data_IF_906692174268
#
_entry.id   IF_906692174268
#
_cell.length_a   1.000
_cell.length_b   1.000
_cell.length_c   1.000
_cell.angle_alpha   90.00
_cell.angle_beta   90.00
_cell.angle_gamma   90.00
#
_symmetry.space_group_name_H-M   'P 1'
#
loop_
_entity.id
_entity.type
_entity.pdbx_description
1 polymer ?
#
# COMPACT_ATOMS: atom_id res chain seq x y z
N UNK A 1 -8.20 -5.52 17.01
CA UNK A 1 -7.90 -5.26 15.97
C UNK A 1 -7.50 -6.87 16.13
N UNK A 2 -7.88 -7.70 14.66
CA UNK A 2 -7.56 -9.01 14.17
C UNK A 2 -6.08 -8.63 14.77
N UNK A 3 -5.39 -10.18 15.03
CA UNK A 3 -4.19 -10.04 14.90
C UNK A 3 -3.31 -10.59 13.32
N UNK A 4 -4.21 -11.23 12.31
CA UNK A 4 -4.09 -10.71 10.95
C UNK A 4 -3.94 -9.15 10.25
N UNK A 5 -4.83 -8.33 11.10
CA UNK A 5 -4.66 -7.02 10.73
C UNK A 5 -3.62 -5.90 11.15
N UNK A 6 -2.94 -6.09 12.38
CA UNK A 6 -2.07 -6.01 12.98
C UNK A 6 -0.74 -6.21 12.52
N UNK A 7 -0.65 -7.73 11.82
CA UNK A 7 0.63 -7.70 10.81
C UNK A 7 0.58 -7.09 10.07
N UNK A 8 -0.84 -7.02 9.05
CA UNK A 8 -0.76 -6.30 7.69
C UNK A 8 -0.12 -4.71 7.96
N UNK A 9 -0.77 -4.08 8.94
CA UNK A 9 -0.15 -2.68 9.45
C UNK A 9 1.21 -2.84 9.72
N UNK A 10 2.09 -3.82 10.28
CA UNK A 10 3.42 -3.98 10.73
C UNK A 10 3.96 -4.15 9.93
N UNK A 11 3.86 -4.70 9.35
CA UNK A 11 4.78 -5.69 8.14
C UNK A 11 4.67 -5.05 6.31
N UNK A 12 3.24 -5.14 6.40
CA UNK A 12 3.07 -4.55 4.80
C UNK A 12 2.29 -5.45 3.92
N UNK A 13 2.52 -6.97 4.90
CA UNK A 13 1.69 -7.95 4.11
C UNK A 13 1.52 -9.28 5.00
N UNK A 14 0.55 -10.05 5.30
CA UNK A 14 -0.14 -11.31 5.96
C UNK A 14 0.02 -12.20 5.26
N UNK A 15 0.41 -13.59 5.42
CA UNK A 15 0.04 -14.58 5.13
C UNK A 15 -1.24 -15.43 5.60
N UNK A 16 -2.18 -15.43 5.16
CA UNK A 16 -3.85 -15.90 5.89
C UNK A 16 -3.35 -17.51 6.34
N UNK A 17 -4.00 -17.80 8.02
CA UNK A 17 -3.75 -19.34 7.84
C UNK A 17 -4.74 -20.14 7.60
N UNK A 18 -5.16 -19.47 6.65
CA UNK A 18 -6.31 -20.39 5.89
C UNK A 18 -5.89 -20.96 4.70
N UNK A 19 -6.35 -22.21 4.07
CA UNK A 19 -5.92 -22.25 2.94
C UNK A 19 -7.41 -22.69 2.48
N UNK A 20 -7.99 -22.10 1.37
CA UNK A 20 -8.93 -22.46 0.20
C UNK A 20 -8.64 -23.69 -0.65
N UNK A 21 -10.00 -24.20 -0.75
CA UNK A 21 -10.07 -25.36 -2.15
C UNK A 21 -9.57 -24.38 -3.73
N UNK A 22 -8.72 -25.00 -4.19
CA UNK A 22 -8.84 -24.76 -5.98
C UNK A 22 -9.36 -25.62 -6.43
N UNK A 23 -10.45 -25.42 -6.85
CA UNK A 23 -11.39 -26.58 -8.09
C UNK A 23 -10.88 -26.87 -8.93
N UNK A 24 -10.69 -27.84 -9.59
CA UNK A 24 -10.19 -28.31 -11.08
C UNK A 24 -9.96 -27.48 -11.76
N UNK A 25 -11.91 -26.99 -12.00
CA UNK A 25 -12.22 -26.09 -13.21
C UNK A 25 -11.76 -24.67 -13.12
N UNK A 26 -11.28 -24.10 -12.49
CA UNK A 26 -10.55 -22.61 -11.90
C UNK A 26 -9.10 -22.49 -12.39
N UNK A 27 -8.54 -23.93 -11.95
CA UNK A 27 -6.95 -23.81 -12.78
C UNK A 27 -7.15 -24.00 -14.26
N UNK A 28 -8.04 -25.04 -14.48
CA UNK A 28 -8.69 -25.13 -16.04
C UNK A 28 -8.36 -23.56 -16.87
N UNK A 29 -9.77 -22.99 -16.12
CA UNK A 29 -10.00 -21.90 -16.67
C UNK A 29 -9.03 -20.45 -16.34
N UNK A 30 -8.02 -21.02 -15.51
CA UNK A 30 -6.96 -19.86 -15.75
C UNK A 30 -6.08 -19.87 -17.08
N UNK A 31 -5.91 -21.22 -17.19
CA UNK A 31 -5.16 -21.70 -18.34
C UNK A 31 -5.77 -20.94 -19.47
N UNK A 32 -7.10 -21.39 -19.69
CA UNK A 32 -7.58 -20.61 -20.77
C UNK A 32 -7.89 -19.02 -20.86
N UNK A 33 -7.87 -18.40 -19.52
CA UNK A 33 -7.54 -16.74 -20.31
C UNK A 33 -6.21 -16.53 -20.79
N UNK A 34 -5.42 -17.34 -19.93
CA UNK A 34 -3.81 -16.98 -20.37
C UNK A 34 -3.46 -17.67 -21.85
N UNK A 35 -4.50 -18.50 -22.41
CA UNK A 35 -4.13 -18.75 -23.83
C UNK A 35 -5.11 -18.20 -25.20
N UNK A 36 -5.85 -17.69 -24.24
CA UNK A 36 -7.20 -16.44 -25.23
C UNK A 36 -6.26 -14.93 -24.90
N UNK A 37 -5.74 -14.45 -23.71
CA UNK A 37 -5.89 -12.80 -23.58
C UNK A 37 -4.92 -12.48 -22.90
N UNK A 38 -3.76 -13.41 -22.77
CA UNK A 38 -2.36 -12.99 -22.28
C UNK A 38 -1.61 -11.49 -22.70
N UNK A 39 -1.27 -10.79 -21.93
CA UNK A 39 -0.77 -9.76 -22.01
C UNK A 39 1.15 -9.85 -21.49
N UNK A 40 1.86 -9.54 -22.26
CA UNK A 40 3.39 -9.21 -21.62
C UNK A 40 3.56 -8.58 -20.14
N UNK A 41 3.78 -9.24 -19.28
CA UNK A 41 3.76 -8.36 -18.05
C UNK A 41 5.21 -7.19 -18.47
N UNK A 42 4.94 -6.35 -18.29
CA UNK A 42 5.11 -4.83 -18.79
C UNK A 42 6.85 -4.36 -17.56
N UNK A 43 6.55 -5.41 -16.58
CA UNK A 43 7.34 -4.29 -15.38
C UNK A 43 9.16 -4.74 -15.52
N UNK A 44 9.65 -5.38 -16.47
CA UNK A 44 10.69 -5.59 -16.69
C UNK A 44 11.77 -4.57 -17.56
N UNK A 45 10.13 -4.05 -18.17
CA UNK A 45 10.93 -2.61 -19.02
C UNK A 45 11.42 -1.52 -18.71
N UNK A 46 11.15 -1.10 -17.16
CA UNK A 46 11.14 0.28 -16.56
C UNK A 46 12.45 -0.01 -16.64
N UNK A 47 13.30 -0.83 -16.29
CA UNK A 47 14.77 -0.11 -16.25
C UNK A 47 15.73 -0.82 -17.25
N UNK A 48 15.38 -0.63 -18.68
CA UNK A 48 15.47 -0.54 -19.88
C UNK A 48 16.30 -2.14 -20.18
N UNK A 49 15.94 -3.15 -19.16
CA UNK A 49 16.27 -4.63 -19.42
C UNK A 49 15.18 -4.64 -20.24
N UNK A 50 15.82 -6.00 -20.91
CA UNK A 50 14.86 -6.75 -22.37
C UNK A 50 13.16 -7.27 -21.31
N UNK A 51 12.18 -7.10 -22.15
CA UNK A 51 10.99 -7.61 -21.31
C UNK A 51 11.20 -9.11 -21.24
N UNK A 52 10.65 -9.57 -20.19
CA UNK A 52 9.94 -11.02 -19.75
C UNK A 52 9.06 -11.84 -20.71
N UNK A 53 9.56 -12.29 -21.82
CA UNK A 53 8.28 -12.67 -22.55
C UNK A 53 8.03 -14.15 -21.95
N UNK A 54 8.61 -14.37 -20.85
CA UNK A 54 7.95 -15.71 -19.69
C UNK A 54 7.09 -15.40 -19.19
N UNK A 55 6.88 -14.39 -19.04
CA UNK A 55 5.76 -13.82 -17.58
C UNK A 55 4.43 -12.66 -18.22
N UNK A 56 3.19 -13.58 -17.49
CA UNK A 56 2.19 -12.97 -18.49
C UNK A 56 1.16 -12.54 -17.47
N UNK A 57 0.12 -11.59 -17.91
CA UNK A 57 -1.38 -11.44 -17.27
C UNK A 57 -2.47 -11.64 -17.86
N UNK A 58 -3.19 -11.90 -17.16
CA UNK A 58 -4.83 -12.06 -17.91
C UNK A 58 -5.78 -11.27 -17.13
N UNK A 59 -6.55 -10.42 -17.64
CA UNK A 59 -7.36 -9.79 -17.04
C UNK A 59 -8.43 -10.91 -16.35
N UNK A 60 -8.96 -10.71 -15.29
CA UNK A 60 -10.28 -12.00 -14.93
C UNK A 60 -11.32 -11.92 -15.69
N UNK A 61 -11.55 -10.34 -15.89
CA UNK A 61 -12.98 -9.78 -16.90
C UNK A 61 -14.24 -10.36 -16.79
N UNK A 62 -14.63 -10.92 -17.79
CA UNK A 62 -16.09 -11.47 -17.56
C UNK A 62 -15.79 -13.24 -17.54
N UNK A 63 -15.11 -13.86 -16.98
CA UNK A 63 -15.10 -15.01 -16.57
C UNK A 63 -16.23 -15.32 -16.04
N UNK A 64 -17.05 -15.79 -15.53
CA UNK A 64 -18.28 -16.29 -14.84
C UNK A 64 -18.08 -17.01 -13.37
N UNK A 65 -16.87 -18.18 -14.05
CA UNK A 65 -16.67 -19.25 -13.29
C UNK A 65 -15.47 -18.92 -12.54
N UNK A 66 -14.57 -17.99 -12.48
CA UNK A 66 -13.52 -17.48 -11.57
C UNK A 66 -14.38 -15.94 -10.12
N UNK A 67 -14.90 -15.54 -11.33
CA UNK A 67 -15.62 -14.34 -10.78
C UNK A 67 -16.55 -15.14 -9.32
N UNK A 68 -17.21 -16.05 -9.96
CA UNK A 68 -18.35 -16.75 -8.63
C UNK A 68 -17.47 -17.33 -7.76
N UNK A 69 -16.20 -17.80 -8.14
CA UNK A 69 -15.12 -18.28 -6.94
C UNK A 69 -14.57 -17.45 -6.16
N UNK A 70 -14.23 -16.11 -6.75
CA UNK A 70 -13.26 -15.10 -6.07
C UNK A 70 -14.43 -14.68 -4.94
N UNK A 71 -15.91 -14.12 -4.93
CA UNK A 71 -16.87 -14.01 -4.74
C UNK A 71 -17.24 -14.00 -3.37
N UNK A 72 -16.89 -15.39 -3.42
CA UNK A 72 -16.97 -16.50 -2.15
C UNK A 72 -15.95 -16.42 -1.06
N UNK A 73 -14.61 -16.33 -1.75
CA UNK A 73 -13.43 -16.01 -1.16
C UNK A 73 -13.39 -14.48 -0.52
N UNK A 74 -13.86 -13.32 -1.62
CA UNK A 74 -14.31 -12.09 -0.65
C UNK A 74 -15.37 -12.11 0.09
N UNK A 75 -16.61 -12.96 0.27
CA UNK A 75 -17.25 -12.75 1.24
C UNK A 75 -16.54 -13.73 2.82
N UNK A 76 -15.87 -13.98 2.63
CA UNK A 76 -14.83 -15.18 3.62
C UNK A 76 -14.11 -14.42 4.07
N UNK A 77 -13.35 -12.97 3.68
CA UNK A 77 -12.56 -12.06 3.90
C UNK A 77 -13.18 -11.36 4.58
N UNK A 78 -14.06 -10.66 4.33
CA UNK A 78 -14.55 -9.79 4.89
C UNK A 78 -15.35 -10.19 5.93
N UNK A 79 -15.70 -11.35 5.70
CA UNK A 79 -16.39 -12.01 7.32
C UNK A 79 -15.52 -11.81 8.35
N UNK A 80 -14.01 -12.16 8.09
CA UNK A 80 -13.19 -12.45 8.94
C UNK A 80 -12.45 -10.79 9.41
N UNK A 81 -12.98 -9.91 8.82
CA UNK A 81 -12.57 -8.46 8.80
C UNK A 81 -10.80 -8.44 8.16
N UNK A 82 -10.98 -9.50 7.39
CA UNK A 82 -9.49 -8.94 6.79
C UNK A 82 -9.34 -7.78 5.67
N UNK A 83 -10.44 -7.28 4.77
CA UNK A 83 -10.90 -6.80 3.63
C UNK A 83 -11.85 -5.53 4.59
N UNK A 84 -10.68 -4.54 5.28
CA UNK A 84 -12.20 -2.82 5.12
C UNK A 84 -13.15 -2.98 4.40
N UNK A 85 -14.07 -2.49 4.86
CA UNK A 85 -15.80 -1.81 4.04
C UNK A 85 -15.16 -0.62 3.63
N UNK A 86 -13.94 0.22 3.95
CA UNK A 86 -13.60 1.78 3.14
C UNK A 86 -12.74 0.57 1.91
N UNK A 87 -12.81 0.12 1.46
CA UNK A 87 -12.18 -0.31 0.35
C UNK A 87 -13.73 -1.79 -0.91
N UNK A 88 -13.01 -1.54 -2.01
CA UNK A 88 -14.01 -2.24 -3.12
C UNK A 88 -13.20 -3.26 -3.64
N UNK A 89 -13.35 -4.32 -4.03
CA UNK A 89 -13.04 -5.24 -5.40
C UNK A 89 -13.11 -4.57 -6.48
N UNK A 90 -11.63 -4.22 -6.93
CA UNK A 90 -11.60 -3.24 -8.71
C UNK A 90 -11.33 -4.26 -9.39
N UNK A 91 -10.81 -5.05 -9.46
CA UNK A 91 -10.71 -6.20 -10.90
C UNK A 91 -9.98 -7.62 -10.64
N UNK A 92 -9.55 -8.18 -11.01
CA UNK A 92 -8.69 -9.49 -10.59
C UNK A 92 -7.80 -9.94 -12.35
N UNK A 93 -6.50 -10.32 -11.65
CA UNK A 93 -5.99 -10.82 -13.05
C UNK A 93 -5.23 -12.35 -12.43
N UNK A 94 -4.98 -13.26 -13.40
CA UNK A 94 -4.26 -14.34 -13.58
C UNK A 94 -2.98 -14.34 -14.14
N UNK A 95 -2.10 -14.42 -13.47
CA UNK A 95 -0.32 -14.59 -13.45
C UNK A 95 -0.34 -15.49 -14.05
N UNK A 96 0.49 -16.02 -14.93
CA UNK A 96 0.97 -16.92 -15.41
C UNK A 96 3.01 -17.03 -15.71
N UNK A 97 3.65 -17.58 -14.91
CA UNK A 97 5.14 -17.61 -15.30
C UNK A 97 5.49 -18.62 -15.94
N UNK A 98 5.96 -18.52 -16.80
CA UNK A 98 6.67 -19.90 -17.29
C UNK A 98 7.81 -20.06 -16.92
N UNK A 99 8.35 -21.52 -17.34
CA UNK A 99 9.58 -21.93 -16.64
C UNK A 99 10.77 -21.01 -17.45
N UNK A 100 11.60 -20.54 -16.41
CA UNK A 100 13.02 -19.68 -16.70
C UNK A 100 12.70 -18.43 -16.86
N UNK A 101 11.26 -18.04 -16.85
CA UNK A 101 10.72 -16.51 -16.28
C UNK A 101 11.77 -15.75 -15.18
N UNK A 102 12.33 -14.66 -15.25
CA UNK A 102 13.07 -14.00 -14.84
C UNK A 102 12.39 -13.32 -13.37
N UNK A 103 13.00 -13.09 -12.18
CA UNK A 103 12.59 -12.11 -11.41
C UNK A 103 12.03 -10.43 -11.66
N UNK A 104 11.00 -9.72 -11.13
CA UNK A 104 10.51 -8.79 -11.90
C UNK A 104 11.70 -7.97 -11.06
N UNK A 105 11.70 -6.53 -11.66
CA UNK A 105 11.89 -5.88 -10.58
C UNK A 105 10.71 -5.51 -9.19
N UNK A 106 11.92 -4.57 -8.33
CA UNK A 106 11.25 -4.32 -6.88
C UNK A 106 10.10 -3.43 -7.14
N UNK A 107 9.06 -3.04 -7.16
CA UNK A 107 8.03 -2.10 -7.43
C UNK A 107 6.44 -2.32 -5.81
N UNK A 108 6.14 -0.89 -5.97
CA UNK A 108 5.10 -0.85 -5.63
C UNK A 108 3.80 -0.74 -6.74
N UNK A 109 2.59 -1.58 -6.08
CA UNK A 109 1.16 -1.28 -7.17
C UNK A 109 0.48 0.07 -6.60
N UNK A 110 0.68 0.98 -6.03
CA UNK A 110 0.09 2.42 -5.78
C UNK A 110 1.15 3.35 -5.52
N UNK A 111 1.43 4.37 -5.94
CA UNK A 111 2.21 5.79 -6.06
C UNK A 111 1.87 6.43 -4.77
N UNK A 112 2.21 7.22 -4.34
CA UNK A 112 2.09 8.27 -4.27
C UNK A 112 1.12 9.56 -4.81
N UNK A 113 0.30 9.81 -4.59
CA UNK A 113 -0.91 10.96 -4.53
C UNK A 113 -0.91 11.81 -3.45
N UNK A 114 -1.14 12.98 -3.47
CA UNK A 114 -1.71 13.71 -2.32
C UNK A 114 -2.26 13.25 -1.38
N UNK A 115 -3.44 12.04 -2.07
CA UNK A 115 -4.58 11.56 -1.42
C UNK A 115 -4.04 10.56 -1.10
N UNK A 116 -3.14 9.75 -0.99
CA UNK A 116 -2.75 8.62 -0.87
C UNK A 116 -1.30 8.58 0.38
N UNK A 117 -0.76 10.18 0.54
CA UNK A 117 0.09 10.44 1.74
C UNK A 117 -0.51 10.59 2.28
N UNK A 118 -1.67 11.09 2.08
CA UNK A 118 -2.72 11.47 3.27
C UNK A 118 -3.65 10.48 4.38
N UNK A 119 -3.28 8.86 3.61
CA UNK A 119 -3.63 8.09 4.29
C UNK A 119 -2.60 7.38 5.18
N UNK A 120 -0.94 7.46 4.38
CA UNK A 120 0.12 7.23 4.92
C UNK A 120 0.13 7.60 6.45
N UNK A 121 0.39 9.24 5.85
CA UNK A 121 0.99 9.97 6.99
C UNK A 121 -0.15 10.66 7.47
N UNK A 122 0.12 10.55 8.84
CA UNK A 122 -0.50 11.45 10.00
C UNK A 122 0.34 12.75 9.56
N UNK A 123 -0.35 13.93 9.25
CA UNK A 123 -0.23 15.02 8.79
C UNK A 123 1.39 16.04 9.79
N UNK A 124 2.40 15.36 9.88
CA UNK A 124 3.31 15.77 11.38
C UNK A 124 3.42 17.39 10.92
N UNK A 125 3.37 17.70 9.97
CA UNK A 125 3.84 19.22 9.27
C UNK A 125 2.62 19.92 9.43
N UNK A 126 1.89 20.83 10.15
CA UNK A 126 1.12 21.42 10.12
C UNK A 126 1.00 23.03 9.32
N UNK A 127 0.48 22.54 8.30
CA UNK A 127 0.40 24.01 7.06
C UNK A 127 0.01 25.40 7.40
N UNK A 128 0.16 26.59 7.74
CA UNK A 128 -0.06 27.80 8.11
C UNK A 128 -1.55 28.25 6.87
N UNK A 129 -1.54 27.70 5.88
CA UNK A 129 -3.12 27.75 5.41
C UNK A 129 -3.90 26.70 5.47
N UNK A 130 -3.86 25.44 6.61
CA UNK A 130 -4.40 24.49 6.57
C UNK A 130 -5.57 24.36 8.25
N UNK A 131 -4.81 25.62 8.85
CA UNK A 131 -5.04 25.81 10.51
C UNK A 131 -6.67 26.70 10.36
N UNK A 132 -7.53 26.32 10.90
CA UNK A 132 -8.84 26.90 10.69
C UNK A 132 -9.05 27.70 12.37
N UNK A 133 -10.28 28.33 12.05
CA UNK A 133 -11.08 28.57 13.34
C UNK A 133 -11.51 27.43 14.40
N UNK A 134 -11.42 27.49 15.29
CA UNK A 134 -12.27 26.36 16.78
C UNK A 134 -11.27 24.63 16.08
N UNK A 135 -9.92 25.01 14.84
CA UNK A 135 -9.20 23.64 15.23
C UNK A 135 -8.42 23.66 16.59
N UNK A 136 -8.52 22.20 17.34
CA UNK A 136 -7.96 21.73 17.93
C UNK A 136 -6.62 21.45 18.02
N UNK A 137 -5.46 21.80 18.50
CA UNK A 137 -3.83 22.08 17.95
C UNK A 137 -3.09 21.40 19.31
N UNK A 138 -1.83 20.85 18.76
CA UNK A 138 -0.82 20.93 20.16
C UNK A 138 -0.02 22.01 20.04
N UNK A 139 0.04 22.54 20.97
CA UNK A 139 0.94 23.88 21.45
C UNK A 139 2.45 23.39 21.91
N UNK A 140 3.38 23.43 21.84
CA UNK A 140 5.02 23.19 22.58
C UNK A 140 5.44 24.36 22.53
N UNK A 141 5.74 24.92 23.67
CA UNK A 141 6.98 25.83 23.89
C UNK A 141 7.60 25.27 25.40
N UNK A 142 8.98 25.34 24.76
CA UNK A 142 9.88 25.62 26.09
C UNK A 142 9.81 24.05 26.80
N UNK A 143 9.55 22.90 25.78
CA UNK A 143 8.89 21.35 26.07
C UNK A 143 7.92 21.13 27.18
N UNK A 144 7.02 22.46 27.18
CA UNK A 144 5.46 22.07 27.69
C UNK A 144 4.58 22.41 26.76
N UNK A 145 3.65 21.25 26.34
CA UNK A 145 2.28 20.76 25.82
C UNK A 145 1.45 21.09 26.12
N UNK A 146 0.21 21.58 25.79
CA UNK A 146 -1.16 21.97 25.81
C UNK A 146 -1.80 22.03 24.75
N UNK A 147 -2.75 20.81 24.47
CA UNK A 147 -4.25 21.30 23.65
C UNK A 147 -4.51 22.18 23.76
N UNK A 148 -5.11 23.38 22.56
CA UNK A 148 -5.57 24.69 22.33
C UNK A 148 -5.87 24.45 21.45
N UNK A 149 -7.15 25.51 21.79
CA UNK A 149 -8.05 26.00 20.87
C UNK A 149 -7.59 27.13 19.25
N UNK A 150 -8.12 27.26 18.29
CA UNK A 150 -7.81 28.17 17.72
C UNK A 150 -8.98 29.22 17.56
N UNK A 151 -8.29 30.26 17.95
CA UNK A 151 -9.93 31.34 18.36
C UNK A 151 -9.84 32.45 17.10
N UNK A 152 -8.62 32.81 16.73
CA UNK A 152 -8.69 33.93 15.73
C UNK A 152 -7.33 33.13 14.81
N UNK A 153 -6.90 33.74 13.26
CA UNK A 153 -6.55 33.66 12.38
C UNK A 153 -6.21 34.77 12.04
N UNK A 154 -5.13 35.21 11.66
CA UNK A 154 -4.41 36.85 11.48
C UNK A 154 -3.83 36.90 10.10
N UNK A 155 -4.19 36.93 9.00
CA UNK A 155 -4.63 37.05 7.62
C UNK A 155 -2.78 38.17 7.60
N UNK A 156 -3.65 39.19 7.96
CA UNK A 156 -3.02 40.73 7.46
C UNK A 156 -1.65 40.62 7.44
N UNK A 157 -1.14 39.77 8.29
CA UNK A 157 0.72 40.34 8.89
C UNK A 157 1.31 39.29 7.77
N UNK A 158 1.29 39.27 6.67
CA UNK A 158 1.59 38.13 5.67
C UNK A 158 3.01 38.81 5.32
N UNK A 159 4.17 38.22 5.28
CA UNK A 159 4.55 36.87 5.14
C UNK A 159 4.02 36.32 6.84
N UNK A 160 4.49 36.83 7.79
CA UNK A 160 4.63 36.73 9.29
C UNK A 160 3.07 36.09 9.78
N UNK A 161 1.75 35.03 9.40
CA UNK A 161 0.92 34.28 9.62
C UNK A 161 1.14 33.85 11.36
N UNK A 162 0.02 34.59 12.37
CA UNK A 162 0.06 34.64 13.43
C UNK A 162 -1.38 33.76 14.29
N UNK A 163 -1.35 33.54 15.04
CA UNK A 163 -2.69 32.66 15.27
C UNK A 163 -3.26 33.17 17.07
N UNK A 164 -3.94 33.43 17.28
CA UNK A 164 -4.57 33.59 18.55
C UNK A 164 -5.37 31.94 19.20
N UNK A 165 -5.01 31.63 20.22
CA UNK A 165 -5.25 30.75 20.89
C UNK A 165 -5.49 30.40 22.28
N UNK A 166 -6.57 29.48 22.66
CA UNK A 166 -6.90 29.80 24.16
C UNK A 166 -6.19 28.24 24.22
N UNK A 167 -5.82 28.39 25.51
CA UNK A 167 -5.05 27.66 26.69
C UNK A 167 -6.01 27.22 27.11
N UNK A 168 -5.73 25.90 28.11
CA UNK A 168 -6.46 24.87 28.80
C UNK A 168 -7.38 26.04 30.20
N UNK A 169 -6.46 26.95 30.45
CA UNK A 169 -7.13 27.65 31.67
C UNK A 169 -8.11 28.81 31.24
N UNK A 170 -8.43 28.52 29.72
CA UNK A 170 -9.47 29.81 29.22
C UNK A 170 -8.47 30.68 29.09
N UNK A 171 -7.30 31.36 28.97
CA UNK A 171 -6.59 32.36 28.55
C UNK A 171 -6.34 32.44 26.90
N UNK A 172 -6.22 33.50 26.57
CA UNK A 172 -5.59 33.60 24.91
C UNK A 172 -4.12 34.47 25.29
N UNK A 173 -3.49 33.38 23.98
CA UNK A 173 -2.43 33.75 23.54
C UNK A 173 -1.80 33.72 22.47
N UNK A 174 -1.08 34.96 21.49
CA UNK A 174 -0.72 34.39 20.29
C UNK A 174 0.12 33.52 20.16
N UNK A 175 0.71 33.22 18.55
CA UNK A 175 1.28 31.69 18.46
C UNK A 175 1.57 32.05 17.10
N UNK A 176 2.48 31.65 16.46
CA UNK A 176 3.08 31.41 15.26
C UNK A 176 2.92 29.69 15.10
N UNK A 177 2.45 29.34 13.44
CA UNK A 177 2.55 27.89 13.15
C UNK A 177 4.05 27.16 13.64
N UNK A 178 5.11 27.73 13.79
CA UNK A 178 6.10 26.70 14.82
C UNK A 178 6.09 26.49 15.83
N UNK A 179 5.42 26.39 16.54
CA UNK A 179 4.84 25.89 17.87
C UNK A 179 3.46 25.23 18.06
N UNK A 180 2.82 24.71 16.83
CA UNK A 180 1.74 23.95 16.67
C UNK A 180 1.67 23.02 16.05
N UNK A 181 1.28 22.04 16.40
CA UNK A 181 1.10 20.68 15.70
C UNK A 181 -0.20 20.54 15.53
N UNK A 182 -0.32 19.15 14.89
CA UNK A 182 -1.53 18.43 15.21
C UNK A 182 -1.30 17.70 16.53
N UNK A 183 -2.79 17.20 16.87
CA UNK A 183 -2.78 15.98 17.42
C UNK A 183 -2.31 14.86 17.63
N UNK A 184 -1.71 14.39 18.39
CA UNK A 184 -1.24 12.99 18.14
C UNK A 184 -1.85 12.01 18.11
N UNK A 185 -2.53 11.42 16.62
CA UNK A 185 -3.21 10.57 16.38
C UNK A 185 -3.58 9.38 17.59
N UNK A 186 -4.85 9.16 17.38
CA UNK A 186 -5.17 7.99 18.52
C UNK A 186 -5.07 6.21 17.85
N UNK A 187 -4.23 5.08 18.55
CA UNK A 187 -4.42 4.02 17.55
C UNK A 187 -5.45 3.55 16.90
N UNK A 188 -7.15 4.46 17.53
CA UNK A 188 -8.39 3.91 16.43
C UNK A 188 -8.14 4.90 15.68
N UNK A 189 -7.87 6.05 15.67
CA UNK A 189 -7.67 6.85 14.70
C UNK A 189 -6.83 6.54 13.45
N UNK A 190 -5.52 5.95 14.14
CA UNK A 190 -4.45 5.36 13.03
C UNK A 190 -4.89 3.89 12.74
N UNK A 191 -6.04 3.25 12.71
CA UNK A 191 -6.41 2.19 12.55
C UNK A 191 -7.30 2.61 11.62
N UNK A 192 -8.24 3.68 11.82
CA UNK A 192 -9.55 3.72 11.11
C UNK A 192 -8.72 4.37 9.44
N UNK A 193 -7.70 5.42 9.53
CA UNK A 193 -7.18 5.88 8.46
C UNK A 193 -6.36 4.43 7.85
N UNK A 194 -5.40 3.96 8.27
CA UNK A 194 -4.67 2.96 7.50
C UNK A 194 -5.70 1.56 6.73
N UNK A 195 -7.07 1.36 7.55
CA UNK A 195 -8.07 0.53 7.00
C UNK A 195 -8.83 1.20 5.42
N UNK A 196 -8.24 2.36 4.85
CA UNK A 196 -8.54 2.41 3.48
C UNK A 196 -7.33 2.81 2.61
N UNK A 197 -6.04 2.72 3.22
CA UNK A 197 -5.40 2.07 2.23
C UNK A 197 -5.41 0.61 1.33
N UNK A 198 -5.15 0.81 -0.17
CA UNK A 198 -5.28 -0.39 -0.76
C UNK A 198 -4.75 -1.55 -0.68
N UNK A 199 -5.23 -2.53 -0.99
CA UNK A 199 -4.77 -4.33 -0.51
C UNK A 199 -4.67 -4.36 -1.84
N UNK A 200 -4.01 -5.77 -2.61
CA UNK A 200 -3.53 -6.93 -3.15
C UNK A 200 -3.71 -8.06 -2.26
N UNK A 201 -4.52 -8.97 -2.72
CA UNK A 201 -5.17 -10.20 -2.51
C UNK A 201 -3.96 -11.21 -3.76
N UNK A 202 -3.36 -12.16 -3.32
CA UNK A 202 -2.88 -12.77 -3.66
C UNK A 202 -3.26 -14.12 -3.48
N UNK A 203 -3.21 -15.22 -4.78
CA UNK A 203 -4.13 -16.38 -4.07
C UNK A 203 -2.90 -17.50 -5.39
N UNK A 204 -2.36 -18.37 -4.48
CA UNK A 204 -1.78 -19.59 -5.07
C UNK A 204 -2.89 -20.66 -5.57
N UNK A 205 -2.52 -20.67 -7.02
CA UNK A 205 -3.36 -21.58 -7.77
C UNK A 205 -2.60 -22.60 -7.93
N UNK A 206 -1.03 -22.83 -7.87
CA UNK A 206 -0.38 -23.89 -8.05
C UNK A 206 0.57 -24.00 -6.37
N UNK A 207 1.08 -25.36 -6.54
CA UNK A 207 2.62 -25.34 -5.61
C UNK A 207 3.91 -24.37 -5.49
N UNK A 208 4.12 -24.08 -4.65
CA UNK A 208 5.85 -23.29 -5.24
C UNK A 208 5.86 -21.91 -5.45
N UNK A 209 4.34 -21.51 -5.14
CA UNK A 209 4.17 -19.69 -5.69
C UNK A 209 5.01 -19.24 -4.43
N UNK A 210 5.70 -17.85 -5.77
CA UNK A 210 6.63 -17.17 -4.78
C UNK A 210 6.55 -15.99 -4.86
N UNK A 211 6.71 -14.76 -4.68
CA UNK A 211 6.45 -13.55 -3.96
C UNK A 211 7.94 -13.12 -3.08
N UNK A 212 8.45 -11.98 -3.47
CA UNK A 212 9.75 -10.99 -2.73
C UNK A 212 8.94 -9.82 -2.20
N UNK A 213 9.19 -9.77 -1.09
CA UNK A 213 8.70 -8.82 -0.38
C UNK A 213 9.49 -8.02 0.42
N UNK A 214 9.63 -6.76 0.39
CA UNK A 214 10.33 -5.93 1.02
C UNK A 214 9.97 -5.35 2.26
N UNK A 215 9.81 -5.89 3.44
CA UNK A 215 9.45 -5.92 5.11
C UNK A 215 9.33 -4.42 5.31
N UNK A 216 8.31 -3.78 5.86
CA UNK A 216 8.03 -2.56 6.57
C UNK A 216 8.49 -1.57 5.45
N UNK A 217 8.98 -1.91 4.05
CA UNK A 217 8.70 -0.40 2.77
C UNK A 217 7.93 0.05 2.64
N UNK A 218 6.47 -0.06 3.57
CA UNK A 218 5.18 1.07 3.49
C UNK A 218 5.83 2.02 3.87
N UNK A 219 6.45 1.99 4.83
CA UNK A 219 7.21 3.31 5.73
C UNK A 219 7.89 4.30 5.82
N UNK A 220 8.49 3.81 3.58
CA UNK A 220 9.55 4.67 3.16
C UNK A 220 8.41 5.68 1.69
N UNK A 221 6.97 5.15 1.84
CA UNK A 221 6.12 6.22 0.98
C UNK A 221 6.31 7.69 1.69
N UNK A 222 6.46 8.56 1.33
CA UNK A 222 6.73 10.07 1.61
C UNK A 222 7.83 10.27 2.32
N UNK A 223 8.68 9.41 2.44
CA UNK A 223 10.50 10.04 2.21
C UNK A 223 10.77 10.71 1.11
N UNK A 224 11.45 11.98 1.37
CA UNK A 224 12.16 13.22 0.68
C UNK A 224 13.47 11.93 -0.21
N UNK A 225 13.97 12.20 -1.84
CA UNK A 225 14.88 11.94 -1.82
C UNK A 225 16.03 11.78 -1.50
N UNK A 226 16.14 12.50 -0.19
CA UNK A 226 17.72 12.88 0.70
C UNK A 226 17.47 12.04 2.18
N UNK A 227 16.76 11.58 2.39
CA UNK A 227 15.82 10.92 3.51
C UNK A 227 16.55 9.58 3.44
N UNK A 228 17.40 9.19 4.21
CA UNK A 228 17.76 7.54 4.49
C UNK A 228 16.86 7.00 5.06
N UNK A 229 17.05 5.88 4.96
CA UNK A 229 15.85 5.09 6.15
C UNK A 229 16.66 4.46 6.85
N UNK A 230 16.53 4.84 8.36
CA UNK A 230 17.59 4.14 9.45
C UNK A 230 17.40 2.67 9.88
N UNK A 231 16.50 2.02 9.75
CA UNK A 231 16.30 0.81 9.39
C UNK A 231 16.69 -0.54 8.43
N UNK A 232 17.51 -1.35 8.64
CA UNK A 232 17.30 -2.72 7.97
C UNK A 232 16.38 -2.73 6.75
N UNK A 233 16.14 -2.78 5.46
CA UNK A 233 15.24 -3.55 5.35
C UNK A 233 14.71 -4.63 5.10
N UNK A 234 14.23 -5.68 4.78
CA UNK A 234 15.05 -6.61 4.92
C UNK A 234 13.92 -8.00 3.54
N UNK A 235 14.65 -8.01 2.67
CA UNK A 235 13.92 -9.02 1.64
C UNK A 235 13.45 -9.79 2.64
N UNK A 236 11.90 -10.66 2.29
CA UNK A 236 11.70 -11.52 2.71
C UNK A 236 10.72 -12.30 1.18
N UNK A 237 11.42 -13.60 1.04
CA UNK A 237 10.59 -14.61 0.29
C UNK A 237 9.46 -15.38 0.93
N UNK A 238 8.54 -15.07 -0.04
CA UNK A 238 7.19 -15.59 0.78
C UNK A 238 7.12 -17.11 -0.01
N UNK A 239 6.88 -18.03 0.33
CA UNK A 239 6.40 -19.54 -0.52
C UNK A 239 5.31 -19.65 -0.19
N UNK A 240 4.13 -19.88 -1.36
CA UNK A 240 2.76 -20.82 -0.74
C UNK A 240 2.73 -21.58 -1.25
N UNK A 241 2.21 -22.40 -0.85
CA UNK A 241 1.24 -23.78 -1.46
C UNK A 241 -0.03 -23.48 -2.16
N UNK A 242 -0.11 -24.19 -2.90
CA UNK A 242 -1.83 -24.31 -3.18
C UNK A 242 -3.05 -23.73 -2.76
N UNK A 243 -3.65 -22.93 -2.83
CA UNK A 243 -5.00 -22.26 -2.17
C UNK A 243 -4.53 -21.12 -1.03
N UNK A 244 -2.95 -20.96 -0.38
CA UNK A 244 -2.65 -20.33 0.47
C UNK A 244 -2.41 -19.14 0.12
N UNK A 245 -3.02 -17.80 0.78
CA UNK A 245 -3.78 -16.77 0.23
C UNK A 245 -2.77 -15.30 0.74
N UNK A 246 -2.38 -14.98 0.35
CA UNK A 246 -1.60 -13.66 0.91
C UNK A 246 -2.26 -12.25 0.54
N UNK A 247 -1.95 -11.47 1.60
CA UNK A 247 -3.01 -10.24 1.17
C UNK A 247 -1.54 -8.60 1.60
N UNK A 248 -1.10 -8.02 0.89
CA UNK A 248 -0.49 -7.03 0.96
C UNK A 248 -1.17 -5.34 1.08
N UNK A 249 -0.50 -4.63 1.26
CA UNK A 249 -1.14 -3.40 1.03
C UNK A 249 0.03 -3.02 -0.21
N UNK A 250 -0.83 -1.98 -0.50
CA UNK A 250 -0.65 -1.65 -1.70
C UNK A 250 0.50 -0.84 -1.98
N UNK A 251 0.98 0.00 -0.78
CA UNK A 251 2.19 0.65 -0.72
C UNK A 251 3.33 -0.19 -0.05
N UNK A 252 3.38 -1.44 -0.71
CA UNK A 252 4.65 -2.29 -0.17
C UNK A 252 5.30 -2.62 -1.46
N UNK A 253 6.75 -2.43 -1.05
CA UNK A 253 7.63 -2.94 -2.08
C UNK A 253 7.70 -4.28 -2.33
N UNK A 254 7.09 -4.96 -3.07
CA UNK A 254 7.08 -6.17 -3.66
C UNK A 254 7.86 -6.43 -5.08
N UNK A 255 8.27 -7.79 -5.55
CA UNK A 255 8.56 -8.39 -6.89
C UNK A 255 8.30 -9.78 -6.80
N UNK A 256 7.22 -10.31 -8.20
CA UNK A 256 7.59 -11.65 -8.41
C UNK A 256 8.84 -11.93 -8.52
N UNK A 257 9.25 -13.66 -7.92
CA UNK A 257 10.59 -14.05 -8.31
C UNK A 257 10.61 -14.53 -9.40
N UNK A 258 12.31 -15.35 -9.94
CA UNK A 258 11.75 -16.25 -11.05
C UNK A 258 11.51 -17.75 -10.73
N UNK A 259 11.09 -18.36 -11.83
CA UNK A 259 10.47 -19.74 -11.55
C UNK A 259 11.21 -20.56 -12.46
N UNK A 260 11.15 -21.68 -11.87
CA UNK A 260 11.96 -23.10 -12.83
C UNK A 260 11.46 -23.73 -13.24
N UNK A 261 9.64 -23.48 -12.67
CA UNK A 261 9.31 -24.36 -13.71
C UNK A 261 7.73 -23.24 -13.46
N UNK A 262 6.47 -24.13 -14.35
CA UNK A 262 5.19 -23.34 -14.24
C UNK A 262 4.63 -22.76 -13.21
N UNK A 263 4.30 -21.63 -13.00
CA UNK A 263 3.62 -21.48 -11.75
C UNK A 263 2.28 -20.31 -12.20
N UNK A 264 1.07 -20.81 -11.59
CA UNK A 264 -0.18 -20.07 -12.02
C UNK A 264 -0.54 -19.44 -10.54
N UNK A 265 -1.06 -18.29 -10.36
CA UNK A 265 -1.23 -16.82 -9.27
C UNK A 265 -2.51 -16.06 -9.68
N UNK A 266 -3.17 -15.94 -8.87
CA UNK A 266 -4.71 -15.05 -8.79
C UNK A 266 -4.49 -14.10 -7.75
N UNK A 267 -4.40 -12.63 -8.83
CA UNK A 267 -4.56 -11.60 -8.21
C UNK A 267 -5.67 -10.74 -8.05
N UNK A 268 -5.90 -9.99 -6.66
CA UNK A 268 -7.36 -9.20 -6.95
C UNK A 268 -6.77 -7.90 -6.12
N UNK A 269 -7.64 -6.53 -6.65
CA UNK A 269 -7.35 -5.36 -6.09
C UNK A 269 -8.13 -5.04 -5.24
N UNK A 270 -7.85 -4.26 -4.14
CA UNK A 270 -9.21 -3.77 -3.66
C UNK A 270 -8.84 -2.52 -3.55
N UNK A 271 -9.49 -1.82 -4.58
CA UNK A 271 -9.38 0.03 -4.26
C UNK A 271 -10.00 0.59 -2.84
N UNK A 272 -9.48 1.73 -2.47
CA UNK A 272 -10.06 2.76 -1.78
C UNK A 272 -10.68 3.67 -2.38
N UNK A 273 -11.85 3.73 -2.05
CA UNK A 273 -13.20 4.80 -2.74
C UNK A 273 -12.30 6.52 -2.34
N UNK A 274 -11.47 6.13 -1.46
CA UNK A 274 -11.12 7.60 -1.35
C UNK A 274 -9.52 8.13 -1.68
N UNK A 275 -8.79 6.66 -2.64
CA UNK A 275 -7.40 7.01 -3.94
C UNK A 275 -7.71 6.01 -4.51
N UNK A 276 -7.26 6.86 -5.79
CA UNK A 276 -7.36 7.01 -7.10
C UNK A 276 -5.93 6.15 -7.35
N UNK A 277 -6.02 4.91 -8.04
CA UNK A 277 -4.69 3.75 -8.29
C UNK A 277 -3.89 4.63 -9.25
N UNK A 278 -2.73 5.03 -9.14
CA UNK A 278 -1.73 5.85 -10.04
C UNK A 278 -0.73 4.68 -10.79
N UNK A 279 -0.35 5.00 -11.82
CA UNK A 279 0.86 4.09 -12.06
C UNK A 279 1.60 3.24 -11.41
N UNK A 280 2.17 2.10 -11.34
CA UNK A 280 3.18 1.22 -10.60
C UNK A 280 4.48 2.14 -10.66
N UNK A 281 4.73 2.00 -9.72
CA UNK A 281 6.17 2.72 -9.12
C UNK A 281 7.85 2.01 -9.37
N UNK A 282 8.31 1.50 -10.15
CA UNK A 282 9.42 0.54 -9.49
C UNK A 282 10.79 1.41 -8.67
N UNK A 283 11.52 0.65 -8.05
CA UNK A 283 12.47 0.77 -7.18
C UNK A 283 13.90 0.11 -7.26
N UNK A 284 14.77 0.74 -7.28
CA UNK A 284 16.56 0.04 -7.11
C UNK A 284 16.53 0.25 -6.22
N UNK A 285 16.85 -0.77 -5.08
CA UNK A 285 17.31 -1.06 -3.92
C UNK A 285 18.55 -2.30 -3.90
N UNK A 286 19.52 -1.43 -3.38
CA UNK A 286 21.03 -1.53 -3.43
C UNK A 286 20.60 -2.36 -1.80
N UNK A 287 22.35 -3.23 -1.51
CA UNK A 287 22.42 -4.12 -0.31
C UNK A 287 22.59 -3.28 0.68
N UNK A 288 22.36 -2.26 0.85
CA UNK A 288 22.44 -0.98 2.29
C UNK A 288 21.05 -0.25 2.67
N UNK A 289 19.92 -1.29 2.10
CA UNK A 289 18.50 -0.52 2.19
C UNK A 289 18.23 0.64 2.05
N UNK A 290 19.04 0.58 0.85
CA UNK A 290 18.41 2.18 -0.15
C UNK A 290 17.65 2.29 -1.02
N UNK A 291 16.73 2.83 -1.05
CA UNK A 291 15.90 2.51 -2.70
C UNK A 291 16.10 3.93 -3.63
N UNK A 292 15.98 3.89 -4.79
CA UNK A 292 16.23 5.07 -5.70
C UNK A 292 14.81 5.21 -6.41
N UNK A 293 14.58 6.43 -6.48
CA UNK A 293 13.29 6.55 -7.18
C UNK A 293 13.42 5.92 -9.07
N UNK A 294 12.21 5.68 -9.19
CA UNK A 294 11.88 4.98 -10.45
C UNK A 294 12.73 5.83 -11.36
N UNK A 295 13.61 5.29 -12.13
CA UNK A 295 14.14 5.53 -13.55
C UNK A 295 12.87 5.57 -14.23
N UNK A 296 11.87 6.93 -14.48
CA UNK A 296 11.30 6.97 -15.83
C UNK A 296 12.09 6.30 -17.10
N UNK A 297 11.27 5.76 -17.44
CA UNK A 297 12.20 5.00 -18.95
C UNK A 297 11.85 6.50 -19.57
N UNK A 298 13.04 6.82 -20.25
CA UNK A 298 13.37 8.14 -20.94
C UNK A 298 12.90 7.91 -22.56
N UNK A 299 11.95 8.46 -22.47
CA UNK A 299 10.89 8.61 -23.67
C UNK A 299 11.95 8.09 -25.18
#
# INVERSE_FOLDING_TARGET
MSKNTKQLHNRGYVVLPIKISIPKNIEKECRILFIQKKVACTFNGYLGEPNDNKRYMSIVGQSTIIQKWLNKIHSILEKHNVISNHLHHSHSAVYVSLTGCMQQHPHSDYIESPSFSSLIDHPTILHATSVKKKDMLLYTKNSVKSVVTVTNIHLDDYPDLYYTIQLPDGSEKQTTITYLSYLPETEKEKVSRTNKIPLIMLISIMDDTTIDIWENSHNWMGLNDNESFEQPVVKQTIRLEKGQICILRGDVIHAGTGYTKENIRLYSYYDSYSVMPNNNKGYIIDGKAQWEKEILAAD
#
